data_IF_799763724203
#
_entry.id   IF_799763724203
#
_cell.length_a   1.000
_cell.length_b   1.000
_cell.length_c   1.000
_cell.angle_alpha   90.00
_cell.angle_beta   90.00
_cell.angle_gamma   90.00
#
_symmetry.space_group_name_H-M   'P 1'
#
loop_
_entity.id
_entity.type
_entity.pdbx_description
1 polymer ?
#
# COMPACT_ATOMS: atom_id res chain seq x y z
N UNK A 1 0.21 9.33 -11.45
CA UNK A 1 -0.40 9.82 -10.27
C UNK A 1 -1.68 10.16 -9.89
N UNK A 2 -2.44 9.10 -10.69
CA UNK A 2 -3.80 9.28 -10.25
C UNK A 2 -4.49 8.24 -9.83
N UNK A 3 -3.98 7.30 -9.46
CA UNK A 3 -4.83 6.26 -8.63
C UNK A 3 -4.52 6.47 -6.84
N UNK A 4 -3.68 7.74 -6.58
CA UNK A 4 -4.00 7.94 -4.91
C UNK A 4 -5.04 8.98 -5.25
N UNK A 5 -4.95 9.70 -5.52
CA UNK A 5 -6.30 11.37 -5.51
C UNK A 5 -7.69 10.82 -5.43
N UNK A 6 -7.89 9.46 -6.64
CA UNK A 6 -8.62 9.17 -6.77
C UNK A 6 -9.39 8.23 -5.60
N UNK A 7 -8.49 7.71 -5.22
CA UNK A 7 -8.59 6.73 -3.62
C UNK A 7 -8.62 7.66 -2.72
N UNK A 8 -8.06 8.55 -2.77
CA UNK A 8 -8.61 9.62 -1.36
C UNK A 8 -10.26 10.08 -1.66
N UNK A 9 -10.91 10.07 -2.97
CA UNK A 9 -12.07 11.08 -3.21
C UNK A 9 -12.93 9.72 -2.25
N UNK A 10 -12.77 8.61 -3.20
CA UNK A 10 -13.12 7.29 -3.08
C UNK A 10 -13.79 6.73 -1.67
N UNK A 11 -12.44 7.30 -0.56
CA UNK A 11 -12.79 7.16 0.81
C UNK A 11 -13.15 8.24 1.57
N UNK A 12 -13.41 9.34 0.90
CA UNK A 12 -14.24 10.43 1.70
C UNK A 12 -15.57 10.60 1.23
N UNK A 13 -16.08 9.84 0.11
CA UNK A 13 -17.33 9.65 -0.42
C UNK A 13 -18.46 8.92 -0.08
N UNK A 14 -19.65 8.90 -0.44
CA UNK A 14 -20.71 8.21 0.57
C UNK A 14 -21.07 6.80 -0.43
N UNK A 15 -21.48 5.81 -0.47
CA UNK A 15 -21.46 4.23 -0.68
C UNK A 15 -22.68 4.36 -1.89
N UNK A 16 -22.93 5.32 -2.11
CA UNK A 16 -24.04 5.57 -3.14
C UNK A 16 -23.41 6.12 -4.10
N UNK A 17 -22.91 7.04 -4.12
CA UNK A 17 -22.30 7.68 -4.83
C UNK A 17 -20.77 6.62 -5.75
N UNK A 18 -20.14 5.91 -5.35
CA UNK A 18 -19.37 4.78 -5.05
C UNK A 18 -19.50 3.84 -6.69
N UNK A 19 -21.18 3.51 -6.91
CA UNK A 19 -21.74 3.13 -8.25
C UNK A 19 -21.28 3.65 -9.56
N UNK A 20 -21.74 5.09 -9.28
CA UNK A 20 -21.69 6.06 -10.62
C UNK A 20 -20.29 5.57 -10.47
N UNK A 21 -19.11 5.88 -9.96
CA UNK A 21 -17.94 6.03 -10.03
C UNK A 21 -17.37 4.84 -10.65
N UNK A 22 -17.65 3.86 -9.92
CA UNK A 22 -17.39 2.34 -10.81
C UNK A 22 -17.78 2.07 -12.12
N UNK A 23 -18.52 2.77 -12.90
CA UNK A 23 -18.66 3.04 -14.39
C UNK A 23 -17.68 3.51 -15.13
N UNK A 24 -16.96 4.48 -14.33
CA UNK A 24 -15.54 5.35 -14.80
C UNK A 24 -14.62 4.57 -14.64
N UNK A 25 -14.18 3.90 -13.35
CA UNK A 25 -12.85 3.26 -12.49
C UNK A 25 -13.02 2.32 -12.93
N UNK A 26 -11.61 1.72 -13.00
CA UNK A 26 -11.54 -0.10 -13.15
C UNK A 26 -11.73 -0.47 -11.11
N UNK A 27 -12.55 -1.63 -11.58
CA UNK A 27 -12.83 -2.18 -10.84
C UNK A 27 -11.93 -2.34 -9.46
N UNK A 28 -10.54 -3.36 -9.71
CA UNK A 28 -9.77 -3.24 -8.74
C UNK A 28 -9.37 -2.02 -7.77
N UNK A 29 -9.50 -1.03 -8.39
CA UNK A 29 -9.52 0.74 -7.41
C UNK A 29 -10.75 0.44 -6.88
N UNK A 30 -11.98 0.14 -6.99
CA UNK A 30 -12.84 0.60 -6.72
C UNK A 30 -13.50 -0.59 -5.00
N UNK A 31 -12.37 -1.88 -5.51
CA UNK A 31 -12.13 -3.09 -4.30
C UNK A 31 -11.25 -2.61 -3.65
N UNK A 32 -10.68 -1.66 -4.10
CA UNK A 32 -9.16 -1.53 -3.07
C UNK A 32 -9.63 -0.50 -2.21
N UNK A 33 -10.73 0.90 -2.57
CA UNK A 33 -11.10 1.69 -1.93
C UNK A 33 -12.15 1.44 -0.74
N UNK A 34 -12.67 0.17 -1.40
CA UNK A 34 -13.66 -0.14 -0.27
C UNK A 34 -13.43 -0.96 1.13
N UNK A 35 -12.38 -2.04 0.55
CA UNK A 35 -10.99 -2.64 1.60
C UNK A 35 -10.41 -1.35 2.51
N UNK A 36 -10.27 -0.64 2.29
CA UNK A 36 -9.19 0.19 2.99
C UNK A 36 -10.39 1.13 3.89
N UNK A 37 -11.11 1.70 3.30
CA UNK A 37 -12.89 2.02 3.81
C UNK A 37 -13.62 1.38 5.47
N UNK A 38 -13.40 0.23 4.86
CA UNK A 38 -13.41 -1.16 6.20
C UNK A 38 -12.91 -1.08 6.76
N UNK A 39 -11.29 -1.78 6.51
CA UNK A 39 -9.70 -1.03 7.70
C UNK A 39 -10.42 0.81 8.14
N UNK A 40 -10.33 1.33 8.05
CA UNK A 40 -10.23 2.30 8.48
C UNK A 40 -11.60 2.29 10.11
N UNK A 41 -12.73 2.12 9.40
CA UNK A 41 -13.70 2.39 9.91
C UNK A 41 -13.51 1.41 11.18
N UNK A 42 -12.99 -0.21 10.95
CA UNK A 42 -12.44 -0.78 12.51
C UNK A 42 -11.76 -0.51 12.95
N UNK A 43 -10.44 1.17 12.77
CA UNK A 43 -9.52 1.26 13.02
C UNK A 43 -9.92 2.36 14.25
N UNK A 44 -11.72 3.24 13.78
CA UNK A 44 -11.22 4.57 13.87
C UNK A 44 -10.22 5.63 13.41
N UNK A 45 -10.29 5.16 12.03
CA UNK A 45 -9.04 5.79 11.40
C UNK A 45 -9.95 7.02 10.59
N UNK A 46 -10.10 8.53 10.81
CA UNK A 46 -10.86 9.46 10.02
C UNK A 46 -9.96 10.43 8.69
N UNK A 47 -8.67 9.95 8.73
CA UNK A 47 -7.95 11.16 7.61
C UNK A 47 -7.71 9.86 7.02
N UNK A 48 -8.29 10.06 5.44
CA UNK A 48 -8.16 9.16 4.08
C UNK A 48 -6.78 8.88 3.96
N UNK A 49 -5.54 9.86 4.16
CA UNK A 49 -3.68 9.70 4.05
C UNK A 49 -3.47 9.08 5.00
N UNK A 50 -3.92 9.02 6.42
CA UNK A 50 -3.86 8.21 7.30
C UNK A 50 -3.92 6.78 7.27
N UNK A 51 -5.19 6.30 6.98
CA UNK A 51 -5.75 5.41 6.44
C UNK A 51 -5.25 4.38 5.07
N UNK A 52 -4.94 5.31 4.43
CA UNK A 52 -3.83 4.54 3.01
C UNK A 52 -2.90 4.44 3.89
N UNK A 53 -2.31 4.74 4.16
CA UNK A 53 -0.98 4.72 4.92
C UNK A 53 -0.47 2.96 5.62
N UNK A 54 -1.54 3.33 7.09
CA UNK A 54 -1.85 2.02 7.89
C UNK A 54 -2.42 1.34 7.21
N UNK A 55 -3.01 1.04 6.05
CA UNK A 55 -3.41 -0.20 5.72
C UNK A 55 -2.17 -0.69 4.71
N UNK A 56 -1.50 -0.27 4.08
CA UNK A 56 -0.31 -0.60 2.93
C UNK A 56 0.66 -1.07 4.51
N UNK A 57 0.93 -0.54 5.22
CA UNK A 57 2.01 -1.18 6.51
C UNK A 57 1.44 -2.84 6.84
N UNK A 58 0.18 -2.87 6.96
CA UNK A 58 -0.84 -3.84 7.77
C UNK A 58 -1.08 -4.75 6.88
N UNK A 59 -0.45 -4.55 5.20
CA UNK A 59 -1.02 -5.49 3.89
C UNK A 59 0.24 -5.97 3.85
N UNK A 60 1.79 -5.05 3.85
CA UNK A 60 2.82 -5.77 3.69
C UNK A 60 3.51 -6.41 5.04
N UNK A 61 2.85 -6.09 6.36
CA UNK A 61 3.49 -6.86 7.48
C UNK A 61 2.58 -8.47 7.33
N UNK A 62 1.34 -8.40 6.90
CA UNK A 62 0.35 -9.29 6.93
C UNK A 62 1.21 -10.01 5.27
N UNK A 63 1.51 -9.55 4.36
CA UNK A 63 2.51 -10.90 3.15
C UNK A 63 3.74 -10.75 3.74
N UNK A 64 4.71 -10.36 4.89
CA UNK A 64 5.28 -10.67 5.24
C UNK A 64 5.33 -11.88 6.20
N UNK A 65 4.49 -12.21 7.41
CA UNK A 65 3.62 -13.07 7.87
C UNK A 65 3.66 -14.52 6.97
N UNK A 66 3.08 -14.20 6.02
CA UNK A 66 2.30 -15.30 4.80
C UNK A 66 3.90 -15.85 4.02
N UNK A 67 5.03 -15.08 4.02
CA UNK A 67 6.26 -15.37 3.55
C UNK A 67 6.17 -14.72 1.97
N UNK A 68 5.33 -14.30 1.38
CA UNK A 68 5.29 -13.74 -0.16
C UNK A 68 6.28 -12.70 -0.32
N UNK A 69 6.60 -11.92 0.59
CA UNK A 69 7.77 -10.70 0.58
C UNK A 69 8.87 -11.19 1.26
N UNK A 70 9.84 -10.52 0.54
CA UNK A 70 11.79 -11.23 1.12
C UNK A 70 11.80 -10.47 2.61
N UNK A 71 12.16 -11.39 3.43
CA UNK A 71 12.58 -10.78 5.02
C UNK A 71 13.73 -10.67 4.04
N UNK A 72 13.94 -8.77 4.18
CA UNK A 72 15.40 -8.23 4.41
C UNK A 72 15.68 -8.94 5.55
N UNK A 73 16.62 -10.04 6.16
CA UNK A 73 17.24 -10.27 7.02
C UNK A 73 17.97 -8.52 7.49
N UNK A 74 17.70 -7.83 8.88
CA UNK A 74 18.81 -7.26 9.04
C UNK A 74 20.35 -7.63 9.24
N UNK A 75 21.34 -8.05 7.93
CA UNK A 75 21.86 -8.78 8.60
C UNK A 75 22.99 -8.31 7.25
N UNK A 76 22.39 -8.50 5.89
CA UNK A 76 23.56 -8.71 5.05
C UNK A 76 24.70 -7.49 4.93
N UNK A 77 25.07 -6.91 5.51
CA UNK A 77 25.83 -6.14 4.93
C UNK A 77 26.83 -6.18 3.85
N UNK A 78 26.67 -6.35 3.01
CA UNK A 78 27.16 -5.64 1.87
C UNK A 78 28.80 -5.41 1.82
N UNK A 79 29.66 -6.89 2.02
CA UNK A 79 30.93 -6.65 2.10
C UNK A 79 31.32 -7.00 0.03
N UNK A 80 30.90 -5.51 -0.21
CA UNK A 80 31.53 -5.48 -1.40
C UNK A 80 32.95 -5.75 -1.01
N UNK A 81 33.89 -6.53 -1.65
CA UNK A 81 35.24 -7.14 -1.41
C UNK A 81 36.05 -5.57 -2.10
N UNK A 82 36.86 -5.23 -1.13
CA UNK A 82 37.84 -4.56 -2.04
C UNK A 82 38.37 -5.78 -2.04
N UNK A 83 38.81 -6.21 -4.00
CA UNK A 83 39.85 -6.79 -4.39
C UNK A 83 40.12 -6.04 -6.29
N UNK A 84 40.61 -5.65 -6.71
CA UNK A 84 42.34 -5.68 -6.06
C UNK A 84 43.42 -4.89 -7.01
N UNK A 85 43.92 -4.27 -7.33
CA UNK A 85 45.10 -4.30 -8.09
C UNK A 85 45.17 -3.02 -8.89
N UNK A 86 46.09 -2.10 -9.01
CA UNK A 86 47.22 -1.72 -8.66
C UNK A 86 48.14 -2.56 -10.05
N UNK A 87 48.53 -1.90 -11.01
CA UNK A 87 49.26 -2.10 -12.84
C UNK A 87 48.59 -1.20 -13.31
N UNK A 88 49.17 0.10 -14.08
CA UNK A 88 50.84 0.22 -14.08
C UNK A 88 51.46 1.56 -14.53
#
# INVERSE_FOLDING_TARGET
>A
MITHELMRELLSDNIQDIQEIAEFVPNEIVYKALIIREFMKERGIEDPRQGIREFYAFERERLRKLGFVATQEPGSKQKQKASSQATS
#
